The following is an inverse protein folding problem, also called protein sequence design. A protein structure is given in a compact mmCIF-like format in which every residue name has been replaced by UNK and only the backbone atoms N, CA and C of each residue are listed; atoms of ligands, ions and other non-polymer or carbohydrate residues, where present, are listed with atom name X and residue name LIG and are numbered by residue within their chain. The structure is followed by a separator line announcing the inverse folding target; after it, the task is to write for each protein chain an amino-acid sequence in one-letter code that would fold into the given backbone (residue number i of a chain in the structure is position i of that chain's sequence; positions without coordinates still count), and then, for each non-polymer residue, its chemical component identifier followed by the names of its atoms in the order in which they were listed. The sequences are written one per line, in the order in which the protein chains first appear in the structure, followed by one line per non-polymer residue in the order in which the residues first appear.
data_IF_177836466117
#
_entry.id   IF_177836466117
#
_cell.length_a   1.000
_cell.length_b   1.000
_cell.length_c   1.000
_cell.angle_alpha   90.00
_cell.angle_beta   90.00
_cell.angle_gamma   90.00
#
_symmetry.space_group_name_H-M   'P 1'
#
loop_
_entity.id
_entity.type
_entity.pdbx_description
1 polymer ?
#
# COMPACT_ATOMS: atom_id res chain seq x y z
N UNK A 1 -7.99 8.05 -9.59
CA UNK A 1 -7.87 7.66 -8.64
C UNK A 1 -6.60 6.84 -8.60
N UNK A 2 -5.36 7.14 -7.90
CA UNK A 2 -4.05 6.83 -8.24
C UNK A 2 -4.27 5.22 -6.79
N UNK A 3 -3.76 4.13 -7.13
CA UNK A 3 -3.87 3.12 -6.15
C UNK A 3 -3.71 3.20 -4.46
N UNK A 4 -4.12 3.51 -3.60
CA UNK A 4 -3.80 3.98 -1.97
C UNK A 4 -4.03 2.16 -1.64
N UNK A 5 -3.25 1.69 -1.45
CA UNK A 5 -2.79 0.35 -0.10
C UNK A 5 -3.09 0.99 0.72
N UNK A 6 -4.02 0.94 1.76
CA UNK A 6 -4.23 1.13 3.30
C UNK A 6 -3.31 0.39 3.99
N UNK A 7 -2.12 0.84 3.91
CA UNK A 7 -1.08 0.01 5.79
C UNK A 7 -1.51 1.57 6.43
N UNK A 8 -2.43 0.14 7.57
CA UNK A 8 -3.16 1.05 8.52
C UNK A 8 -2.19 1.32 10.40
N UNK A 9 -2.31 2.39 10.73
CA UNK A 9 -2.01 2.24 11.69
C UNK A 9 -3.05 2.62 12.75
N UNK A 10 -2.23 1.87 14.37
CA UNK A 10 -3.89 1.71 15.49
C UNK A 10 -3.96 2.74 16.05
N UNK A 11 -4.99 2.92 16.05
CA UNK A 11 -5.81 4.45 17.06
C UNK A 11 -5.22 4.62 18.27
N UNK A 12 -4.91 5.92 18.84
CA UNK A 12 -4.06 5.94 19.97
C UNK A 12 -5.54 5.63 21.48
N UNK A 13 -6.97 5.47 20.71
CA UNK A 13 -8.09 5.55 21.45
C UNK A 13 -8.83 3.85 21.73
N UNK A 14 -8.45 2.88 21.30
CA UNK A 14 -8.66 1.57 21.78
C UNK A 14 -8.09 0.65 22.27
N UNK A 15 -8.15 0.20 23.67
CA UNK A 15 -7.15 -1.06 24.36
C UNK A 15 -8.23 -2.13 23.60
N UNK A 16 -8.82 -2.17 22.67
CA UNK A 16 -10.10 -3.69 22.39
C UNK A 16 -9.31 -4.50 21.67
N UNK A 17 -9.98 -6.12 21.97
CA UNK A 17 -9.28 -6.75 21.04
C UNK A 17 -9.79 -6.89 19.56
N UNK A 18 -8.49 -6.50 18.73
CA UNK A 18 -8.58 -6.38 17.37
C UNK A 18 -9.21 -7.90 16.88
N UNK A 19 -10.74 -7.54 16.27
CA UNK A 19 -11.70 -8.89 15.63
C UNK A 19 -11.11 -8.87 14.29
N UNK A 20 -10.41 -9.96 14.04
CA UNK A 20 -9.60 -10.76 13.01
C UNK A 20 -8.40 -11.43 12.79
N UNK A 21 -7.91 -12.48 12.61
CA UNK A 21 -6.97 -13.33 11.92
C UNK A 21 -6.37 -12.19 11.15
N UNK A 22 -5.84 -11.70 11.30
CA UNK A 22 -4.68 -11.22 9.82
C UNK A 22 -4.08 -9.97 10.00
N UNK A 23 -4.57 -9.21 10.74
CA UNK A 23 -3.84 -7.99 10.79
C UNK A 23 -2.71 -7.98 12.09
N UNK A 24 -1.59 -8.43 11.80
CA UNK A 24 -0.22 -8.31 12.19
C UNK A 24 0.18 -6.82 12.54
N UNK A 25 0.58 -6.63 13.95
CA UNK A 25 1.15 -5.00 13.57
C UNK A 25 2.56 -4.77 14.09
N UNK A 26 2.97 -4.27 13.95
CA UNK A 26 4.34 -3.97 14.65
C UNK A 26 4.16 -2.84 15.31
N UNK A 27 4.92 -2.48 16.32
CA UNK A 27 4.97 -1.36 17.29
C UNK A 27 6.39 -0.71 16.56
N UNK A 28 6.43 0.77 16.54
CA UNK A 28 7.26 1.29 16.30
C UNK A 28 7.33 2.32 17.61
N UNK A 29 8.78 1.85 18.26
CA UNK A 29 9.08 2.84 19.21
C UNK A 29 8.82 4.66 19.57
N UNK A 30 8.82 5.34 21.08
CA UNK A 30 8.67 6.87 20.50
C UNK A 30 10.27 7.20 20.29
N UNK A 31 10.38 7.97 19.50
CA UNK A 31 11.64 8.57 19.35
C UNK A 31 11.83 9.57 18.70
N UNK A 32 13.03 10.23 18.34
CA UNK A 32 13.71 11.70 17.02
C UNK A 32 14.19 10.71 15.86
N UNK A 33 13.40 10.96 14.89
CA UNK A 33 13.74 10.13 13.45
C UNK A 33 14.10 10.99 12.74
N UNK A 34 15.65 11.23 11.89
CA UNK A 34 15.81 11.45 10.99
C UNK A 34 14.93 11.71 9.33
N UNK A 35 14.34 11.70 9.12
CA UNK A 35 13.71 11.54 7.48
C UNK A 35 13.75 12.50 6.75
N UNK A 36 13.28 12.24 5.55
CA UNK A 36 13.93 12.87 4.24
C UNK A 36 15.12 12.97 3.43
N UNK A 37 15.52 13.05 2.30
CA UNK A 37 17.01 13.41 1.45
C UNK A 37 16.97 14.77 0.94
N UNK A 38 18.59 15.18 1.43
CA UNK A 38 18.69 16.56 1.30
C UNK A 38 18.59 17.05 0.14
N UNK A 39 18.23 16.20 -1.35
CA UNK A 39 17.86 16.41 -3.05
C UNK A 39 16.09 16.67 -3.36
N UNK A 40 15.48 16.05 -2.18
CA UNK A 40 13.99 16.53 -2.28
C UNK A 40 13.41 17.32 -1.67
N UNK A 41 13.12 18.42 -2.46
CA UNK A 41 12.59 19.28 -1.84
C UNK A 41 11.05 19.51 -1.19
N UNK A 42 10.41 18.31 -1.67
CA UNK A 42 8.86 17.92 -0.89
C UNK A 42 9.30 17.38 0.31
N UNK A 43 10.51 16.60 0.46
CA UNK A 43 10.56 15.38 1.69
C UNK A 43 12.06 15.91 1.69
N UNK A 44 12.35 16.88 2.55
CA UNK A 44 13.79 17.55 2.78
C UNK A 44 14.48 16.60 3.78
N UNK A 45 15.37 16.80 4.41
CA UNK A 45 16.07 16.03 6.06
C UNK A 45 15.47 17.75 6.89
N UNK A 46 14.84 16.28 8.01
CA UNK A 46 14.60 16.96 9.00
C UNK A 46 14.15 15.89 10.21
N UNK A 47 14.39 16.64 11.15
CA UNK A 47 14.47 15.67 12.58
C UNK A 47 12.90 16.19 13.03
N UNK A 48 11.90 14.69 13.28
CA UNK A 48 10.53 13.98 13.67
C UNK A 48 10.38 13.99 14.92
N UNK A 49 10.05 14.26 16.36
CA UNK A 49 9.72 13.52 17.57
C UNK A 49 8.27 12.96 17.19
N UNK A 50 8.48 11.61 17.11
CA UNK A 50 7.02 10.78 17.33
C UNK A 50 6.94 10.10 18.27
N UNK A 51 5.68 10.05 18.72
CA UNK A 51 5.38 8.91 19.81
C UNK A 51 5.04 7.45 19.51
N UNK A 52 5.31 6.55 20.48
CA UNK A 52 4.95 5.10 19.90
C UNK A 52 3.91 4.98 19.38
N UNK A 53 3.54 3.95 18.00
CA UNK A 53 2.70 3.91 17.51
C UNK A 53 2.49 2.49 17.02
N UNK A 54 1.61 1.85 16.59
CA UNK A 54 1.65 0.44 16.00
C UNK A 54 1.26 0.81 14.55
N UNK A 55 1.42 -0.12 13.06
CA UNK A 55 1.52 -0.21 11.97
C UNK A 55 1.22 -1.49 11.22
N UNK A 56 0.13 -1.63 10.27
CA UNK A 56 0.01 -2.91 9.70
C UNK A 56 1.57 -3.46 9.01
N UNK A 57 1.74 -4.64 9.66
CA UNK A 57 3.06 -5.53 8.49
C UNK A 57 2.39 -5.93 6.84
N UNK A 58 1.27 -5.67 6.95
CA UNK A 58 0.99 -6.20 5.39
C UNK A 58 -0.40 -4.86 5.14
N UNK A 59 -0.05 -4.86 3.52
CA UNK A 59 -0.97 -4.06 2.85
C UNK A 59 -2.80 -4.97 3.63
N UNK A 60 -3.42 -3.71 3.59
CA UNK A 60 -5.41 -3.94 3.62
C UNK A 60 -5.74 -4.96 2.57
N UNK A 61 -6.30 -6.25 2.96
CA UNK A 61 -6.41 -7.48 1.80
C UNK A 61 -7.58 -7.00 1.05
N UNK A 62 -7.61 -7.28 -0.03
CA UNK A 62 -9.45 -7.47 -0.36
C UNK A 62 -10.19 -8.05 0.19
N UNK A 63 -10.08 -9.60 0.86
CA UNK A 63 -11.03 -9.98 1.82
C UNK A 63 -11.08 -9.80 2.86
N UNK A 64 -10.34 -8.91 3.11
CA UNK A 64 -10.58 -7.58 4.50
C UNK A 64 -11.59 -6.48 4.05
N UNK A 65 -10.86 -5.87 3.24
CA UNK A 65 -12.19 -5.17 2.35
C UNK A 65 -13.65 -4.99 2.12
N UNK A 66 -13.88 -6.42 1.96
CA UNK A 66 -15.14 -7.39 1.75
C UNK A 66 -15.80 -7.59 2.50
N UNK A 67 -15.06 -7.80 3.58
CA UNK A 67 -15.93 -7.72 5.20
C UNK A 67 -16.22 -5.96 5.64
N UNK A 68 -15.11 -5.34 5.48
CA UNK A 68 -16.02 -3.96 5.50
C UNK A 68 -17.00 -3.60 4.82
N UNK A 69 -17.54 -3.69 3.02
CA UNK A 69 -18.13 -3.77 2.28
C UNK A 69 -19.58 -4.53 3.11
N UNK A 70 -19.54 -5.64 2.83
CA UNK A 70 -20.21 -6.54 3.89
C UNK A 70 -21.17 -6.13 5.02
N UNK A 71 -20.22 -6.06 5.75
CA UNK A 71 -20.72 -5.18 7.23
C UNK A 71 -21.14 -3.92 7.04
N UNK A 72 -21.57 -3.07 6.37
CA UNK A 72 -21.38 -1.94 5.97
C UNK A 72 -22.47 -1.41 4.88
N UNK A 73 -22.49 -2.24 3.83
CA UNK A 73 -23.06 -1.53 2.33
C UNK A 73 -22.26 -0.52 1.77
N UNK A 74 -21.29 -0.48 1.98
CA UNK A 74 -20.38 0.95 2.07
C UNK A 74 -19.95 0.83 0.04
N UNK A 75 -20.19 2.09 -0.22
CA UNK A 75 -20.08 2.08 -1.79
C UNK A 75 -18.81 2.69 -2.28
N UNK A 76 -17.79 2.29 -3.33
CA UNK A 76 -16.96 2.98 -3.62
C UNK A 76 -16.94 4.38 -4.27
N UNK A 77 -15.81 5.36 -3.74
CA UNK A 77 -15.99 6.21 -5.34
C UNK A 77 -15.78 6.36 -6.42
N UNK A 78 -14.83 5.15 -6.00
CA UNK A 78 -14.61 4.07 -7.94
C UNK A 78 -16.02 3.87 -8.42
N UNK A 79 -16.82 2.93 -7.66
CA UNK A 79 -18.22 2.28 -7.78
C UNK A 79 -19.03 3.32 -8.53
N UNK A 80 -19.30 4.91 -7.27
CA UNK A 80 -20.19 5.73 -7.59
C UNK A 80 -20.00 6.72 -9.06
N UNK A 81 -18.18 6.69 -9.51
CA UNK A 81 -17.96 8.18 -10.27
C UNK A 81 -17.50 6.88 -11.53
N UNK A 82 -17.13 5.81 -11.74
CA UNK A 82 -17.26 4.87 -12.85
C UNK A 82 -15.81 6.10 -13.44
N UNK A 83 -15.01 6.08 -12.14
CA UNK A 83 -13.41 6.59 -12.76
C UNK A 83 -12.71 5.99 -12.13
N UNK A 84 -12.00 5.07 -12.25
CA UNK A 84 -11.13 4.35 -11.58
C UNK A 84 -10.14 3.93 -13.21
N UNK A 85 -8.91 3.92 -12.87
CA UNK A 85 -7.78 4.15 -13.43
C UNK A 85 -7.47 3.09 -13.51
N UNK A 86 -7.18 2.68 -14.93
CA UNK A 86 -6.75 0.97 -15.31
C UNK A 86 -5.21 1.27 -16.21
N UNK A 87 -4.31 0.46 -16.00
CA UNK A 87 -2.94 0.03 -16.19
C UNK A 87 -2.73 -1.38 -17.36
N UNK A 88 -3.15 -0.74 -18.54
CA UNK A 88 -2.89 -2.19 -19.63
C UNK A 88 -1.80 -2.01 -20.69
N UNK A 89 -0.54 -2.86 -20.00
CA UNK A 89 0.44 -3.27 -20.97
C UNK A 89 -0.27 -3.98 -22.90
N UNK A 90 0.30 -3.83 -23.83
CA UNK A 90 0.96 -2.94 -24.48
C UNK A 90 0.52 -1.53 -24.82
N UNK A 91 1.15 -0.54 -23.76
CA UNK A 91 0.31 1.12 -24.11
C UNK A 91 1.77 1.61 -24.75
N UNK A 92 1.30 2.61 -25.72
CA UNK A 92 2.14 3.50 -25.89
C UNK A 92 2.04 4.86 -24.97
N UNK A 93 2.83 4.68 -24.43
CA UNK A 93 3.24 6.15 -23.27
C UNK A 93 2.34 5.72 -22.05
N UNK A 94 2.53 6.53 -21.05
CA UNK A 94 1.76 6.01 -19.31
C UNK A 94 -0.07 6.66 -19.48
N UNK A 95 -0.44 6.15 -20.62
CA UNK A 95 -1.87 6.49 -20.84
C UNK A 95 -3.01 5.53 -19.73
N UNK A 96 -3.31 6.08 -18.60
CA UNK A 96 -4.26 5.23 -17.85
C UNK A 96 -5.64 5.60 -18.49
N UNK A 97 -6.13 4.44 -18.66
CA UNK A 97 -7.73 4.12 -19.14
C UNK A 97 -8.63 3.90 -17.82
N UNK A 98 -9.69 5.30 -18.38
CA UNK A 98 -10.66 5.57 -17.36
C UNK A 98 -11.48 4.02 -18.23
N UNK A 99 -11.54 3.79 -17.00
CA UNK A 99 -12.54 2.47 -17.45
C UNK A 99 -13.66 2.11 -16.30
N UNK A 100 -14.87 2.99 -16.76
CA UNK A 100 -16.35 2.77 -15.91
C UNK A 100 -16.58 1.81 -15.27
N UNK A 101 -16.45 0.34 -15.39
CA UNK A 101 -16.55 -0.95 -14.87
C UNK A 101 -15.43 -1.11 -13.86
N UNK A 102 -13.96 -0.31 -13.61
CA UNK A 102 -13.09 -0.37 -12.84
C UNK A 102 -13.06 0.10 -11.49
N UNK A 103 -13.31 -0.80 -10.68
CA UNK A 103 -13.70 -0.17 -8.75
C UNK A 103 -12.78 -1.56 -8.05
N UNK A 104 -12.80 -1.59 -7.01
CA UNK A 104 -12.04 -3.19 -6.25
C UNK A 104 -12.87 -4.10 -6.06
N UNK A 105 -13.91 -4.62 -6.97
CA UNK A 105 -14.08 -5.68 -6.73
C UNK A 105 -13.71 -6.17 -8.59
N UNK A 106 -13.17 -5.77 -9.75
CA UNK A 106 -13.08 -4.90 -10.82
C UNK A 106 -11.89 -4.46 -10.66
N UNK A 107 -10.55 -4.76 -10.51
CA UNK A 107 -9.60 -3.80 -10.15
C UNK A 107 -9.28 -3.55 -11.67
N UNK A 108 -9.20 -4.00 -12.44
CA UNK A 108 -8.70 -3.86 -13.75
C UNK A 108 -9.74 -3.84 -15.10
N UNK A 109 -11.14 -3.60 -14.49
CA UNK A 109 -12.25 -3.56 -15.58
C UNK A 109 -13.27 -4.95 -15.60
N UNK A 110 -14.43 -5.17 -15.73
CA UNK A 110 -15.26 -6.49 -15.33
C UNK A 110 -14.61 -7.20 -16.73
N UNK A 111 -13.91 -7.00 -17.51
CA UNK A 111 -13.37 -8.13 -18.85
C UNK A 111 -12.27 -8.37 -18.41
N UNK A 112 -11.11 -8.25 -17.12
CA UNK A 112 -9.62 -8.55 -16.69
C UNK A 112 -9.95 -9.08 -15.46
N UNK A 113 -10.98 -9.80 -15.25
CA UNK A 113 -11.23 -10.54 -14.09
C UNK A 113 -11.67 -9.85 -12.49
N UNK A 114 -12.04 -10.01 -11.61
CA UNK A 114 -12.23 -10.03 -10.51
C UNK A 114 -11.20 -10.14 -9.28
N UNK A 115 -11.26 -9.32 -8.39
CA UNK A 115 -10.08 -9.38 -7.10
C UNK A 115 -10.21 -10.42 -6.27
N UNK A 116 -8.58 -10.85 -6.07
CA UNK A 116 -7.99 -12.27 -5.36
C UNK A 116 -7.68 -11.77 -3.55
N UNK A 117 -8.51 -12.36 -2.80
CA UNK A 117 -9.07 -12.38 -2.09
C UNK A 117 -7.66 -12.09 -0.97
N UNK A 118 -6.22 -12.46 -1.61
CA UNK A 118 -4.44 -12.89 -0.83
C UNK A 118 -3.93 -11.39 -1.43
N UNK A 119 -4.72 -10.28 -2.48
CA UNK A 119 -4.11 -9.70 -2.68
C UNK A 119 -4.42 -8.41 -2.35
N UNK A 120 -3.37 -6.94 -1.55
CA UNK A 120 -3.98 -6.13 -1.68
C UNK A 120 -5.25 -4.99 -2.47
N UNK A 121 -6.54 -5.06 -1.49
CA UNK A 121 -7.51 -3.75 -2.02
C UNK A 121 -6.99 -2.68 -2.97
N UNK A 122 -7.27 -2.51 -4.44
CA UNK A 122 -6.79 -1.20 -4.92
C UNK A 122 -8.14 -0.62 -5.61
N UNK A 123 -7.65 0.23 -6.42
CA UNK A 123 -8.90 1.38 -6.76
C UNK A 123 -10.18 1.81 -5.25
N UNK A 124 -9.14 2.08 -4.88
CA UNK A 124 -9.97 2.93 -3.94
C UNK A 124 -9.75 4.19 -3.89
N UNK A 125 -10.55 5.16 -3.36
CA UNK A 125 -9.90 6.20 -2.39
C UNK A 125 -9.35 6.80 -1.32
N UNK A 126 -9.12 7.77 -1.31
CA UNK A 126 -8.54 8.47 0.04
C UNK A 126 -9.59 8.12 1.14
N UNK A 127 -10.54 8.73 0.69
CA UNK A 127 -11.66 8.98 1.47
C UNK A 127 -12.91 7.42 1.63
N UNK A 128 -12.30 6.60 1.21
CA UNK A 128 -12.42 5.23 1.02
C UNK A 128 -12.09 4.21 1.89
N UNK A 129 -10.15 4.73 1.99
CA UNK A 129 -8.97 4.03 2.84
C UNK A 129 -9.92 4.37 4.29
N UNK A 130 -9.94 6.32 4.50
CA UNK A 130 -10.31 6.56 6.17
C UNK A 130 -11.87 5.66 5.97
N UNK A 131 -12.94 5.38 5.29
CA UNK A 131 -13.62 5.00 5.51
C UNK A 131 -13.81 3.50 6.14
N UNK A 132 -12.67 2.69 5.56
CA UNK A 132 -12.37 1.05 5.78
C UNK A 132 -11.52 1.54 7.21
N UNK A 133 -10.22 2.39 7.20
CA UNK A 133 -10.06 2.51 8.54
C UNK A 133 -10.98 3.11 9.99
N UNK A 134 -11.90 3.92 10.00
CA UNK A 134 -12.85 4.19 10.86
C UNK A 134 -13.82 3.25 11.29
N UNK A 135 -13.92 2.29 10.53
CA UNK A 135 -14.91 0.79 10.43
C UNK A 135 -13.86 -0.62 11.49
N UNK A 136 -12.46 -0.15 11.27
CA UNK A 136 -11.53 -0.93 11.82
C UNK A 136 -11.46 -0.56 13.02
N UNK A 137 -11.26 0.50 13.19
CA UNK A 137 -10.61 1.66 14.35
C UNK A 137 -9.38 1.69 14.52
N UNK A 138 -9.07 1.91 12.92
CA UNK A 138 -7.89 2.25 12.65
C UNK A 138 -7.47 3.32 12.17
N UNK A 139 -6.57 4.66 11.48
CA UNK A 139 -6.45 5.53 11.01
C UNK A 139 -4.83 5.13 9.84
N UNK A 140 -4.89 5.86 8.91
CA UNK A 140 -3.90 6.17 7.95
C UNK A 140 -2.37 6.14 8.79
N UNK A 141 -1.18 6.29 8.58
CA UNK A 141 0.07 6.60 9.04
C UNK A 141 -0.01 8.06 8.49
N UNK A 142 0.61 8.86 8.95
CA UNK A 142 1.11 10.18 8.60
C UNK A 142 2.41 9.72 7.76
N UNK A 143 3.01 10.69 6.85
CA UNK A 143 3.99 10.68 5.85
C UNK A 143 5.42 10.16 6.65
N UNK A 144 5.50 10.87 8.25
CA UNK A 144 6.72 10.65 8.81
C UNK A 144 6.68 9.06 9.61
N UNK A 145 5.66 8.78 10.17
CA UNK A 145 4.87 7.41 10.74
C UNK A 145 5.36 6.41 9.75
N UNK A 146 4.83 6.84 8.22
CA UNK A 146 5.17 5.50 7.43
C UNK A 146 6.62 5.29 6.54
N UNK A 147 7.01 7.03 6.68
CA UNK A 147 8.72 6.70 6.08
C UNK A 147 9.73 6.51 7.61
N UNK A 148 9.16 6.76 8.52
CA UNK A 148 10.31 5.80 10.24
C UNK A 148 9.92 4.08 9.14
N UNK A 149 8.57 3.55 9.51
CA UNK A 149 8.51 2.30 9.37
C UNK A 149 9.25 1.72 7.91
N UNK A 150 9.61 2.47 6.94
CA UNK A 150 10.14 1.81 5.85
C UNK A 150 10.95 2.15 6.16
N UNK A 151 11.77 2.81 6.69
CA UNK A 151 13.41 3.17 6.55
C UNK A 151 13.87 1.95 7.61
N UNK A 152 13.20 1.11 8.47
CA UNK A 152 13.10 0.41 9.93
C UNK A 152 14.82 0.60 10.55
N UNK A 153 15.08 1.85 10.97
CA UNK A 153 16.29 2.25 11.15
C UNK A 153 17.35 2.56 10.28
N UNK A 154 17.29 2.42 8.69
CA UNK A 154 18.16 2.73 8.53
C UNK A 154 18.11 4.20 7.98
N UNK A 155 19.75 4.73 7.33
CA UNK A 155 19.29 6.30 6.47
C UNK A 155 20.07 6.42 4.99
N UNK A 156 19.94 5.18 4.53
CA UNK A 156 20.35 5.18 3.25
C UNK A 156 18.89 4.83 2.32
N UNK A 157 19.31 5.13 0.95
CA UNK A 157 18.21 4.94 0.19
C UNK A 157 17.24 4.15 -0.20
N UNK A 158 17.30 3.04 0.36
CA UNK A 158 16.36 1.93 0.62
C UNK A 158 17.05 1.48 2.19
N UNK A 159 15.96 0.76 2.80
CA UNK A 159 16.13 -0.32 4.20
C UNK A 159 17.25 -1.36 4.06
N UNK A 160 17.53 -1.77 2.86
CA UNK A 160 18.58 -2.69 2.52
C UNK A 160 19.83 -2.29 1.92
N UNK A 161 20.16 -1.22 1.92
CA UNK A 161 21.28 0.08 1.78
C UNK A 161 21.09 1.00 0.70
N UNK A 162 22.24 1.28 -0.46
CA UNK A 162 22.52 2.22 -1.06
C UNK A 162 21.36 2.54 -2.51
N UNK A 163 21.69 1.00 -2.92
CA UNK A 163 21.19 1.07 -3.86
C UNK A 163 20.16 -0.12 -4.40
N UNK A 164 19.57 0.26 -5.25
CA UNK A 164 18.39 -0.57 -5.71
C UNK A 164 18.45 -2.21 -6.10
N UNK A 165 19.68 -2.55 -6.38
CA UNK A 165 20.04 -3.69 -7.30
C UNK A 165 19.42 -4.97 -6.04
N UNK A 166 18.83 -5.03 -4.88
CA UNK A 166 17.99 -5.90 -4.42
C UNK A 166 16.46 -5.58 -4.40
N UNK A 167 16.13 -4.73 -5.06
CA UNK A 167 14.61 -4.49 -4.85
C UNK A 167 13.81 -5.69 -5.14
N UNK A 168 14.03 -6.83 -6.28
CA UNK A 168 13.00 -7.63 -6.52
C UNK A 168 13.27 -8.36 -5.38
N UNK A 169 14.03 -9.00 -4.15
CA UNK A 169 14.15 -9.24 -2.96
C UNK A 169 12.53 -9.24 -2.16
N UNK A 170 12.60 -7.94 -2.31
CA UNK A 170 11.80 -7.18 -1.18
C UNK A 170 10.55 -6.21 -1.69
N UNK A 171 10.48 -6.56 -3.19
CA UNK A 171 9.14 -5.93 -3.78
C UNK A 171 8.71 -6.52 -5.55
N UNK A 172 7.73 -6.40 -5.29
CA UNK A 172 6.71 -6.61 -6.71
C UNK A 172 7.11 -5.20 -7.74
N UNK A 173 8.09 -5.26 -8.13
CA UNK A 173 8.62 -3.72 -9.19
C UNK A 173 8.50 -3.91 -10.85
N UNK A 174 8.51 -2.94 -11.77
CA UNK A 174 8.85 -2.83 -12.77
C UNK A 174 10.54 -2.94 -13.21
N UNK A 175 11.07 -3.93 -12.96
CA UNK A 175 12.47 -3.75 -13.38
C UNK A 175 12.70 -3.45 -14.75
N UNK A 176 12.16 -3.55 -16.12
CA UNK A 176 12.56 -3.08 -17.04
C UNK A 176 12.56 -1.56 -17.46
N UNK A 177 13.36 -1.57 -18.57
CA UNK A 177 13.14 0.18 -18.97
C UNK A 177 12.28 0.51 -19.94
N UNK A 178 11.74 -0.44 -20.49
CA UNK A 178 10.34 -0.65 -21.57
C UNK A 178 9.56 -0.68 -20.93
N UNK A 179 8.53 0.50 -20.32
CA UNK A 179 7.01 0.38 -20.37
C UNK A 179 5.98 -0.21 -21.10
N UNK A 180 6.95 -0.64 -22.27
CA UNK A 180 5.54 -1.09 -23.65
C UNK A 180 5.80 -2.55 -23.62
N UNK A 181 6.89 -3.39 -22.75
CA UNK A 181 6.78 -4.39 -23.05
C UNK A 181 6.19 -4.84 -21.65
N UNK A 182 5.63 -6.11 -20.91
CA UNK A 182 5.11 -6.29 -19.80
C UNK A 182 6.21 -6.88 -19.26
N UNK A 183 6.52 -6.13 -18.07
CA UNK A 183 7.85 -7.28 -17.12
C UNK A 183 7.01 -7.72 -16.12
N UNK A 184 7.16 -9.03 -15.79
CA UNK A 184 7.00 -10.40 -15.45
C UNK A 184 8.09 -10.81 -14.43
N UNK A 185 9.15 -9.92 -14.39
CA UNK A 185 10.34 -10.38 -13.86
C UNK A 185 10.38 -11.31 -12.48
N UNK A 186 9.55 -10.46 -11.40
CA UNK A 186 9.04 -10.92 -10.35
C UNK A 186 8.18 -11.95 -10.31
N UNK A 187 7.50 -12.36 -11.67
CA UNK A 187 6.02 -13.27 -11.37
C UNK A 187 5.13 -12.58 -11.73
N UNK A 188 4.98 -11.33 -11.32
CA UNK A 188 3.87 -10.29 -11.30
C UNK A 188 3.37 -9.11 -12.07
N UNK A 189 2.95 -9.49 -13.07
CA UNK A 189 2.41 -7.94 -13.95
C UNK A 189 1.36 -6.81 -13.24
N UNK A 190 0.68 -7.01 -12.39
CA UNK A 190 0.15 -6.03 -11.19
C UNK A 190 0.59 -6.34 -9.99
N UNK A 191 -0.39 -6.11 -8.86
CA UNK A 191 -0.20 -6.61 -7.61
C UNK A 191 0.23 -7.96 -7.16
N UNK A 192 0.82 -8.39 -6.30
CA UNK A 192 0.75 -9.73 -6.14
C UNK A 192 -0.05 -10.21 -5.00
N UNK A 193 0.48 -11.07 -4.48
CA UNK A 193 -0.37 -12.12 -2.91
C UNK A 193 0.48 -10.75 -2.10
N UNK A 194 0.06 -10.50 -0.46
CA UNK A 194 0.57 -9.54 0.33
C UNK A 194 1.51 -10.39 1.07
N UNK A 195 2.59 -9.96 1.30
CA UNK A 195 3.61 -10.84 1.50
C UNK A 195 4.41 -11.81 0.68
N UNK A 196 4.44 -11.77 -0.46
CA UNK A 196 5.59 -12.44 -0.94
C UNK A 196 6.30 -12.50 -0.99
N UNK A 197 7.22 -11.03 -0.52
CA UNK A 197 8.50 -10.56 -1.11
C UNK A 197 8.98 -10.81 0.94
N UNK A 198 10.36 -10.81 0.87
CA UNK A 198 10.92 -10.40 1.93
C UNK A 198 10.29 -9.29 3.10
N UNK A 199 10.05 -9.25 3.96
CA UNK A 199 10.24 -8.24 4.87
C UNK A 199 11.21 -7.41 5.02
N UNK A 200 11.15 -5.98 5.54
CA UNK A 200 11.89 -5.20 5.89
C UNK A 200 12.57 -5.71 7.56
N UNK A 201 13.60 -5.10 8.07
CA UNK A 201 13.62 -6.03 9.37
C UNK A 201 12.89 -5.48 10.71
N UNK A 202 11.34 -4.56 10.23
CA UNK A 202 10.35 -4.63 11.38
C UNK A 202 9.43 -5.59 10.98
N UNK A 203 9.82 -6.27 9.96
CA UNK A 203 8.41 -7.56 9.56
C UNK A 203 7.51 -6.64 8.69
N UNK A 204 7.96 -5.60 8.20
CA UNK A 204 6.40 -5.07 7.37
C UNK A 204 6.97 -5.47 5.87
N UNK A 205 5.67 -5.92 4.95
CA UNK A 205 6.17 -6.42 3.85
C UNK A 205 5.74 -5.61 2.91
N UNK A 206 5.58 -5.59 1.28
CA UNK A 206 5.45 -4.86 0.18
C UNK A 206 5.65 -3.01 0.62
N UNK A 207 6.36 -2.72 2.00
CA UNK A 207 6.51 -1.32 1.97
C UNK A 207 7.23 -0.91 0.17
N UNK A 208 7.81 -1.18 -0.51
CA UNK A 208 8.08 -0.94 -1.81
C UNK A 208 7.14 -1.67 -2.95
N UNK A 209 6.55 -0.77 -3.27
CA UNK A 209 5.98 -1.50 -4.75
C UNK A 209 4.55 -2.01 -4.60
N UNK A 210 4.34 -3.02 -5.32
CA UNK A 210 2.75 -3.63 -5.00
C UNK A 210 1.77 -3.14 -5.83
N UNK A 211 1.62 -1.91 -5.18
CA UNK A 211 0.49 -0.45 -4.99
C UNK A 211 1.15 0.27 -5.67
#
# INVERSE_FOLDING_TARGET
MLALAAVACASPLSPLPRKGEGDQFVTIPAGTYRLGKAEYVENPVRQVKLKAFEIATIETTNAQFATFVKATGYVTDAERLHNAMVFEPPMPEFRWIKDGTANWRFPNGMTRGAYQDDHPVTSISFADAEAYCRWAKVRLPTLEEWEVACRAGTTTDYFFGKNGKKIGEYANVWHGRDHRKPDLSDGYMRTSPIGKFKPNPLGLYDIYGNV
#
